data_IF_941249057412
#
_entry.id   IF_941249057412
#
_cell.length_a   1.000
_cell.length_b   1.000
_cell.length_c   1.000
_cell.angle_alpha   90.00
_cell.angle_beta   90.00
_cell.angle_gamma   90.00
#
_symmetry.space_group_name_H-M   'P 1'
#
loop_
_entity.id
_entity.type
_entity.pdbx_description
1 polymer ?
#
# COMPACT_ATOMS: atom_id res chain seq x y z
N UNK A 1 -3.79 -1.67 14.64
CA UNK A 1 -2.71 -0.44 15.36
C UNK A 1 -2.44 0.12 14.54
N UNK A 2 -2.14 1.59 14.77
CA UNK A 2 -1.30 2.37 13.92
C UNK A 2 0.28 2.17 14.36
N UNK A 3 0.80 2.13 13.04
CA UNK A 3 2.33 2.25 13.04
C UNK A 3 1.98 3.51 11.69
N UNK A 4 2.74 4.49 12.88
CA UNK A 4 2.90 6.04 12.94
C UNK A 4 1.60 6.63 12.61
N UNK A 5 0.95 6.82 13.62
CA UNK A 5 -0.25 7.79 13.44
C UNK A 5 -0.34 9.00 12.29
N UNK A 6 -1.60 9.25 11.88
CA UNK A 6 -1.23 10.31 11.15
C UNK A 6 -1.56 11.47 11.83
N UNK A 7 -2.23 12.74 11.17
CA UNK A 7 -2.49 13.79 11.45
C UNK A 7 -3.94 13.46 11.82
N UNK A 8 -4.31 12.99 11.43
CA UNK A 8 -6.07 12.75 11.68
C UNK A 8 -6.19 11.57 11.07
N UNK A 9 -7.13 10.68 11.92
CA UNK A 9 -8.32 9.20 11.41
C UNK A 9 -9.58 9.44 12.13
N UNK A 10 -10.69 9.58 10.91
CA UNK A 10 -12.12 9.27 11.31
C UNK A 10 -12.92 8.35 10.81
N UNK A 11 -13.31 7.37 11.15
CA UNK A 11 -14.49 6.72 10.77
C UNK A 11 -15.45 7.27 10.95
N UNK A 12 -15.89 7.87 9.24
CA UNK A 12 -17.42 8.03 8.84
C UNK A 12 -18.23 6.85 8.57
N UNK A 13 -19.37 6.59 8.96
CA UNK A 13 -20.03 5.47 8.42
C UNK A 13 -19.13 4.60 8.57
N UNK A 14 -18.83 3.51 6.89
CA UNK A 14 -18.12 2.40 6.64
C UNK A 14 -16.60 2.85 6.60
N UNK A 15 -16.50 4.04 6.39
CA UNK A 15 -15.28 5.02 5.84
C UNK A 15 -14.33 5.63 6.77
N UNK A 16 -12.70 5.03 6.37
CA UNK A 16 -12.19 5.83 7.37
C UNK A 16 -11.34 6.66 6.40
N UNK A 17 -11.33 8.03 6.92
CA UNK A 17 -10.87 9.00 6.02
C UNK A 17 -9.73 9.52 7.07
N UNK A 18 -8.27 9.47 6.35
CA UNK A 18 -6.85 9.79 6.91
C UNK A 18 -6.45 11.04 6.38
N UNK A 19 -5.95 12.21 7.27
CA UNK A 19 -5.30 13.15 6.66
C UNK A 19 -3.53 12.90 7.25
N UNK A 20 -2.86 12.62 6.11
CA UNK A 20 -1.30 12.06 6.77
C UNK A 20 -0.79 13.44 7.11
N UNK A 21 0.75 13.18 7.56
CA UNK A 21 1.63 14.42 8.24
C UNK A 21 2.40 14.88 6.69
N UNK A 22 2.83 15.82 6.54
CA UNK A 22 3.98 16.62 5.90
C UNK A 22 5.49 15.63 5.58
N UNK A 23 6.15 15.30 4.39
CA UNK A 23 7.35 14.09 4.56
C UNK A 23 6.76 12.78 5.28
N UNK A 24 5.76 12.54 5.19
CA UNK A 24 5.47 10.55 5.63
C UNK A 24 5.67 10.03 4.65
N UNK A 25 6.45 8.59 4.35
CA UNK A 25 6.30 8.07 3.34
C UNK A 25 7.12 6.72 4.03
N UNK A 26 7.53 5.34 3.50
CA UNK A 26 8.28 4.39 3.54
C UNK A 26 9.38 3.92 2.35
N UNK A 27 10.87 4.49 2.31
CA UNK A 27 11.81 4.06 1.39
C UNK A 27 13.16 3.70 2.09
N UNK A 28 14.06 3.07 1.70
CA UNK A 28 14.98 2.64 1.98
C UNK A 28 16.17 2.74 0.81
N UNK A 29 16.96 4.02 0.74
CA UNK A 29 18.51 3.81 0.49
C UNK A 29 18.36 4.13 -1.35
N UNK A 30 17.74 2.77 -1.90
CA UNK A 30 18.02 3.00 -3.19
C UNK A 30 17.82 4.38 -3.93
N UNK A 31 18.66 4.66 -4.88
CA UNK A 31 19.29 5.81 -5.59
C UNK A 31 19.08 7.03 -4.99
N UNK A 32 18.29 7.44 -3.58
CA UNK A 32 18.12 8.78 -2.99
C UNK A 32 18.97 8.60 -1.64
N UNK A 33 19.44 7.29 -1.21
CA UNK A 33 20.46 7.44 -0.10
C UNK A 33 19.63 7.83 1.07
N UNK A 34 18.69 8.07 1.21
CA UNK A 34 17.59 8.27 2.43
C UNK A 34 16.87 7.24 2.91
N UNK A 35 16.24 7.28 4.29
CA UNK A 35 15.86 6.46 4.95
C UNK A 35 14.70 6.82 5.35
N UNK A 36 13.33 6.60 4.56
CA UNK A 36 11.85 6.60 5.16
C UNK A 36 10.98 6.28 5.97
N UNK A 37 10.69 5.96 7.15
CA UNK A 37 9.96 5.02 7.93
C UNK A 37 9.02 5.60 8.76
N UNK A 38 7.92 6.82 8.28
CA UNK A 38 7.01 7.27 8.79
C UNK A 38 6.02 7.53 8.07
N UNK A 39 5.17 6.59 6.70
CA UNK A 39 4.31 6.60 6.38
C UNK A 39 3.27 5.74 7.36
N UNK A 40 2.11 6.14 7.03
CA UNK A 40 0.80 6.09 7.73
C UNK A 40 0.18 4.13 7.39
N UNK A 41 0.49 3.58 8.34
CA UNK A 41 -0.64 2.13 8.17
C UNK A 41 -1.60 2.04 9.61
N UNK A 42 -2.60 1.15 9.20
CA UNK A 42 -3.20 0.67 10.50
C UNK A 42 -3.41 -0.73 9.80
N UNK A 43 -2.18 -1.58 10.91
CA UNK A 43 -1.94 -2.93 10.63
C UNK A 43 -2.74 -3.39 11.84
N UNK A 44 -3.10 -4.82 11.25
CA UNK A 44 -3.52 -6.37 11.71
C UNK A 44 -2.69 -7.40 11.30
N UNK A 45 -2.52 -8.60 11.85
CA UNK A 45 -1.90 -9.40 12.07
C UNK A 45 -2.39 -10.34 10.52
N UNK A 46 -0.95 -10.65 9.96
CA UNK A 46 -1.34 -11.13 8.40
C UNK A 46 -0.23 -12.40 8.25
N UNK A 47 -0.93 -13.73 8.89
CA UNK A 47 -0.66 -14.81 8.51
C UNK A 47 -0.24 -15.63 7.21
N UNK A 48 0.24 -16.47 7.24
CA UNK A 48 0.93 -17.27 6.45
C UNK A 48 -0.80 -17.93 5.52
N UNK A 49 -1.52 -17.94 4.21
CA UNK A 49 -1.94 -18.87 3.91
C UNK A 49 -3.22 -17.05 3.60
N UNK A 50 -3.12 -16.26 4.13
CA UNK A 50 -4.10 -15.56 4.22
C UNK A 50 -3.63 -14.36 3.14
N UNK A 51 -5.11 -13.58 2.84
CA UNK A 51 -4.94 -12.45 2.05
C UNK A 51 -5.56 -11.43 2.33
N UNK A 52 -5.45 -9.75 2.40
CA UNK A 52 -6.08 -8.50 2.54
C UNK A 52 -6.14 -8.15 1.58
N UNK A 53 -7.33 -7.48 1.16
CA UNK A 53 -7.86 -6.14 -0.20
C UNK A 53 -8.50 -5.15 0.63
N UNK A 54 -7.57 -4.16 0.25
CA UNK A 54 -7.80 -2.47 0.53
C UNK A 54 -8.68 -1.92 -0.76
N UNK A 55 -9.61 -1.18 -0.20
CA UNK A 55 -10.47 -0.32 -1.46
C UNK A 55 -10.43 1.11 -1.04
N UNK A 56 -9.82 2.25 -1.63
CA UNK A 56 -9.57 3.43 -1.55
C UNK A 56 -10.51 4.14 -2.61
N UNK A 57 -10.57 5.43 -2.51
CA UNK A 57 -10.69 6.21 -3.97
C UNK A 57 -9.59 6.90 -4.27
N UNK A 58 -9.28 7.00 -5.68
CA UNK A 58 -8.26 7.91 -6.16
C UNK A 58 -8.85 9.26 -6.47
N UNK A 59 -8.27 9.69 -5.55
CA UNK A 59 -9.14 11.52 -5.93
C UNK A 59 -7.47 12.04 -5.79
N UNK A 60 -6.38 11.63 -5.76
CA UNK A 60 -5.48 12.70 -4.93
C UNK A 60 -4.66 12.53 -6.10
N UNK A 61 -3.52 14.00 -6.18
CA UNK A 61 -2.69 14.56 -7.34
C UNK A 61 -1.09 15.01 -6.90
N UNK A 62 -1.22 15.25 -5.76
CA UNK A 62 0.17 15.44 -5.48
C UNK A 62 1.72 14.60 -5.37
N UNK A 63 2.57 15.39 -6.17
CA UNK A 63 3.58 14.39 -6.42
C UNK A 63 4.07 13.53 -5.16
N UNK A 64 3.89 12.37 -5.19
CA UNK A 64 4.22 10.93 -4.59
C UNK A 64 3.23 10.31 -3.47
N UNK A 65 2.08 11.52 -3.60
CA UNK A 65 0.79 11.54 -2.79
C UNK A 65 0.38 9.52 -3.15
N UNK A 66 0.11 9.15 -1.96
CA UNK A 66 0.04 7.61 -2.07
C UNK A 66 -1.15 7.09 -1.17
N UNK A 67 -1.70 5.83 -1.86
CA UNK A 67 -2.75 4.99 -1.05
C UNK A 67 -2.46 3.87 -1.30
N UNK A 68 -3.04 2.46 -1.03
CA UNK A 68 -3.00 1.29 -0.78
C UNK A 68 -3.19 0.42 0.29
N UNK A 69 -2.29 -0.94 0.38
CA UNK A 69 -1.77 -1.75 1.24
C UNK A 69 -0.23 -1.46 2.05
N UNK A 70 -0.03 -1.68 2.99
CA UNK A 70 1.34 -2.50 3.12
C UNK A 70 1.37 -3.29 3.96
N UNK A 71 1.93 -4.41 3.65
CA UNK A 71 2.40 -5.85 4.52
C UNK A 71 4.13 -5.48 5.25
N UNK A 72 3.58 -5.64 6.11
CA UNK A 72 4.89 -5.42 6.86
C UNK A 72 5.57 -6.09 8.57
N UNK A 73 7.06 -5.79 8.49
CA UNK A 73 7.27 -6.77 9.37
C UNK A 73 8.20 -6.05 10.52
N UNK A 74 9.37 -5.58 9.94
CA UNK A 74 9.72 -4.49 10.61
C UNK A 74 10.63 -3.07 9.87
N UNK A 75 11.80 -2.38 9.98
CA UNK A 75 11.85 -1.20 9.24
C UNK A 75 12.22 -1.54 8.15
N UNK A 76 12.67 -2.75 8.35
CA UNK A 76 14.02 -3.41 6.86
C UNK A 76 12.86 -4.27 5.94
N UNK A 77 11.94 -4.90 6.21
CA UNK A 77 11.90 -5.77 5.25
C UNK A 77 9.61 -5.31 5.57
N UNK A 78 9.43 -4.67 4.27
CA UNK A 78 7.80 -4.30 4.12
C UNK A 78 7.98 -4.45 2.72
N UNK A 79 6.38 -4.89 1.72
CA UNK A 79 6.06 -4.55 0.98
C UNK A 79 4.86 -3.47 0.67
N UNK A 80 4.99 -2.33 0.64
CA UNK A 80 3.68 -1.14 0.14
C UNK A 80 3.42 -1.60 -1.73
N UNK A 81 1.97 -1.26 -1.78
CA UNK A 81 1.32 -1.42 -3.44
C UNK A 81 0.24 -0.57 -2.93
N UNK A 82 0.00 0.06 -4.49
CA UNK A 82 -1.33 0.91 -4.27
C UNK A 82 -0.73 1.39 -5.48
N UNK A 83 -1.93 2.85 -5.64
CA UNK A 83 -1.26 4.06 -6.22
C UNK A 83 -0.71 5.12 -5.92
N UNK A 84 0.31 5.75 -6.89
CA UNK A 84 1.01 6.84 -6.34
C UNK A 84 1.03 7.91 -7.72
N UNK A 85 0.86 9.09 -7.05
CA UNK A 85 0.83 10.08 -7.90
C UNK A 85 2.25 10.94 -8.56
N UNK A 86 2.55 9.69 -9.69
CA UNK A 86 4.26 10.04 -9.76
C UNK A 86 4.14 10.91 -11.37
N UNK A 87 4.99 11.57 -11.24
CA UNK A 87 5.32 13.00 -13.09
C UNK A 87 4.02 13.41 -13.40
N UNK A 88 2.80 13.66 -12.37
CA UNK A 88 1.66 14.20 -13.17
C UNK A 88 0.95 13.17 -13.64
N UNK A 89 0.54 12.04 -13.28
CA UNK A 89 -0.34 10.79 -13.75
C UNK A 89 -0.02 9.64 -12.38
N UNK A 90 -1.53 9.47 -12.01
CA UNK A 90 -1.62 8.16 -11.27
C UNK A 90 -0.95 7.04 -12.01
N UNK A 91 0.16 6.36 -10.95
CA UNK A 91 0.94 5.10 -11.46
C UNK A 91 0.86 3.97 -10.38
N UNK A 92 0.04 2.58 -11.27
CA UNK A 92 -0.33 1.37 -10.21
C UNK A 92 1.55 0.77 -9.91
N UNK A 93 1.74 0.53 -8.83
CA UNK A 93 2.40 -0.52 -8.63
C UNK A 93 3.04 -0.66 -6.96
N UNK A 94 4.48 -1.19 -7.19
CA UNK A 94 4.70 -1.65 -5.92
C UNK A 94 6.11 -1.12 -5.15
N UNK A 95 6.37 -1.22 -3.82
CA UNK A 95 7.88 -1.17 -3.60
C UNK A 95 7.82 -2.67 -2.60
N UNK A 96 8.82 -3.31 -3.14
CA UNK A 96 9.38 -4.48 -1.93
C UNK A 96 10.92 -4.19 -1.86
N UNK A 97 10.47 -4.24 0.06
CA UNK A 97 12.17 -3.79 0.59
C UNK A 97 12.68 -4.84 1.43
N UNK A 98 13.86 -5.53 0.95
CA UNK A 98 14.40 -6.17 2.00
C UNK A 98 15.81 -5.53 2.09
N UNK A 99 15.72 -4.61 3.07
CA UNK A 99 16.83 -3.64 3.20
C UNK A 99 17.04 -2.69 2.82
N UNK A 100 17.06 -2.52 1.26
CA UNK A 100 17.09 -1.56 0.25
C UNK A 100 15.40 -1.83 -0.75
N UNK A 101 15.09 -0.79 -0.89
CA UNK A 101 13.85 -0.58 -1.65
C UNK A 101 13.69 -0.84 -3.59
N UNK A 102 13.03 -1.52 -3.69
CA UNK A 102 12.90 -1.75 -5.61
C UNK A 102 11.37 -1.73 -5.40
N UNK A 103 11.46 -0.42 -6.75
CA UNK A 103 9.91 0.02 -6.91
C UNK A 103 9.59 -0.49 -8.45
N UNK A 104 8.59 -0.67 -8.74
CA UNK A 104 8.02 -0.33 -9.77
C UNK A 104 6.17 0.16 -10.27
N UNK A 105 6.59 0.57 -11.52
CA UNK A 105 5.30 1.65 -11.53
C UNK A 105 4.83 1.50 -12.76
N UNK A 106 3.31 1.97 -13.05
CA UNK A 106 2.95 1.31 -14.59
C UNK A 106 1.96 2.39 -14.75
N UNK A 107 1.25 3.02 -15.68
CA UNK A 107 0.90 5.12 -15.81
C UNK A 107 -1.23 4.49 -15.90
N UNK A 108 -2.04 4.64 -15.15
CA UNK A 108 -3.50 4.27 -14.75
C UNK A 108 -4.24 5.52 -14.49
N UNK A 109 -4.12 6.46 -15.79
CA UNK A 109 -4.85 7.68 -15.92
C UNK A 109 -6.17 7.54 -15.65
N UNK A 110 -6.78 6.10 -16.20
CA UNK A 110 -8.09 6.16 -16.26
C UNK A 110 -9.13 5.93 -15.10
N UNK A 111 -8.08 6.06 -14.25
CA UNK A 111 -8.91 5.37 -12.97
C UNK A 111 -8.82 6.10 -11.78
N UNK A 112 -8.14 7.62 -12.12
CA UNK A 112 -8.13 9.08 -11.20
C UNK A 112 -9.89 9.11 -11.15
N UNK A 113 -10.37 9.43 -9.70
CA UNK A 113 -11.91 9.61 -9.68
C UNK A 113 -12.27 8.70 -9.11
N UNK A 114 -11.75 7.49 -9.17
CA UNK A 114 -12.71 5.96 -9.69
C UNK A 114 -12.24 5.24 -7.75
N UNK A 115 -12.65 4.46 -7.58
CA UNK A 115 -13.07 3.45 -6.39
C UNK A 115 -11.41 2.14 -7.07
N UNK A 116 -10.02 1.86 -6.24
CA UNK A 116 -8.99 1.22 -6.95
C UNK A 116 -9.18 -0.06 -5.11
N UNK A 117 -8.96 -1.47 -5.63
CA UNK A 117 -8.95 -2.22 -4.89
C UNK A 117 -7.54 -2.51 -5.32
N UNK A 118 -6.58 -2.92 -4.12
CA UNK A 118 -5.71 -3.61 -3.68
C UNK A 118 -5.29 -4.69 -2.81
N UNK A 119 -5.11 -5.81 -3.59
CA UNK A 119 -5.50 -6.76 -2.86
C UNK A 119 -3.66 -7.97 -2.54
N UNK A 120 -3.26 -8.17 -1.51
CA UNK A 120 -2.38 -9.05 -1.23
C UNK A 120 -2.59 -10.30 -0.74
N UNK A 121 -1.95 -11.28 -1.05
CA UNK A 121 -2.27 -13.07 -1.25
C UNK A 121 -0.87 -13.56 -0.55
N UNK A 122 -1.14 -14.03 0.70
CA UNK A 122 0.52 -14.35 0.81
C UNK A 122 0.16 -16.03 1.16
N UNK A 123 1.23 -16.67 0.48
CA UNK A 123 1.94 -17.83 0.88
C UNK A 123 3.08 -18.58 1.69
N UNK A 124 3.45 -19.18 1.92
CA UNK A 124 4.84 -19.45 2.71
C UNK A 124 5.79 -19.08 2.04
N UNK A 125 5.85 -18.55 1.00
CA UNK A 125 7.18 -17.77 0.62
C UNK A 125 7.40 -16.90 -0.11
N UNK A 126 5.89 -16.64 -1.14
CA UNK A 126 5.61 -15.55 -2.16
C UNK A 126 4.25 -14.37 -1.43
N UNK A 127 4.41 -13.31 -1.60
CA UNK A 127 3.59 -12.46 -1.71
C UNK A 127 3.03 -11.96 -3.08
N UNK A 128 1.75 -12.27 -3.46
CA UNK A 128 0.99 -11.76 -4.74
C UNK A 128 0.40 -10.49 -4.31
N UNK A 129 0.64 -9.46 -5.39
CA UNK A 129 -0.28 -8.52 -5.46
C UNK A 129 -0.93 -8.11 -6.62
N UNK A 130 -2.23 -8.00 -6.92
CA UNK A 130 -3.05 -7.65 -7.61
C UNK A 130 -3.75 -6.36 -6.87
N UNK A 131 -4.70 -6.03 -8.24
CA UNK A 131 -4.58 -4.49 -8.39
C UNK A 131 -5.90 -4.59 -9.05
N UNK A 132 -7.15 -3.77 -9.04
CA UNK A 132 -8.16 -3.27 -9.66
C UNK A 132 -9.00 -2.18 -9.62
N UNK A 133 -9.58 -1.80 -10.75
CA UNK A 133 -10.32 -0.35 -10.99
C UNK A 133 -11.66 -0.98 -11.79
N UNK A 134 -12.54 -1.48 -11.09
CA UNK A 134 -13.66 -2.43 -11.76
C UNK A 134 -13.49 -3.51 -11.61
N UNK A 135 -13.62 -4.21 -12.54
CA UNK A 135 -13.59 -5.65 -11.99
C UNK A 135 -12.42 -6.72 -12.36
N UNK A 136 -11.93 -6.76 -13.26
CA UNK A 136 -10.55 -7.33 -13.47
C UNK A 136 -9.59 -7.07 -12.58
N UNK A 137 -8.79 -8.06 -11.77
CA UNK A 137 -7.64 -8.07 -11.14
C UNK A 137 -6.86 -8.41 -12.15
N UNK A 138 -5.62 -7.06 -12.03
CA UNK A 138 -4.35 -7.60 -12.97
C UNK A 138 -3.42 -7.70 -11.63
N UNK A 139 -2.37 -8.75 -11.98
CA UNK A 139 -0.90 -8.88 -11.84
C UNK A 139 0.16 -7.87 -11.88
N UNK A 140 0.09 -7.48 -10.27
CA UNK A 140 0.88 -6.44 -10.22
C UNK A 140 2.36 -6.64 -10.00
N UNK A 141 2.25 -7.62 -8.89
CA UNK A 141 3.62 -7.89 -8.44
C UNK A 141 3.65 -9.26 -7.67
N UNK A 142 4.84 -10.02 -8.22
CA UNK A 142 5.27 -11.36 -7.50
C UNK A 142 6.41 -10.79 -6.63
N UNK A 143 6.40 -11.04 -5.33
CA UNK A 143 7.56 -10.39 -4.48
C UNK A 143 7.55 -11.73 -3.49
N UNK A 144 8.96 -11.94 -2.87
CA UNK A 144 9.39 -13.62 -1.82
C UNK A 144 8.71 -12.60 -0.81
N UNK A 145 8.80 -13.50 0.22
CA UNK A 145 8.32 -13.14 1.60
C UNK A 145 8.94 -13.75 2.64
N UNK A 146 9.63 -13.64 3.47
CA UNK A 146 10.54 -14.25 4.84
C UNK A 146 9.57 -14.73 5.33
N UNK A 147 9.41 -16.08 5.56
CA UNK A 147 8.65 -17.03 5.93
C UNK A 147 8.88 -17.03 7.94
N UNK A 148 10.26 -16.64 8.02
CA UNK A 148 11.00 -16.57 9.52
C UNK A 148 10.14 -15.53 10.27
N UNK A 149 9.96 -14.25 9.71
CA UNK A 149 9.32 -13.33 9.94
C UNK A 149 7.71 -13.12 10.53
N UNK A 150 7.70 -12.27 11.39
CA UNK A 150 6.05 -12.21 11.58
C UNK A 150 5.49 -10.96 10.88
N UNK A 151 4.47 -11.04 10.40
CA UNK A 151 3.92 -9.80 9.29
C UNK A 151 2.61 -9.33 9.61
N UNK A 152 2.11 -8.27 9.35
CA UNK A 152 1.38 -7.37 9.94
C UNK A 152 0.58 -6.52 8.00
N UNK A 153 -0.78 -6.46 7.93
CA UNK A 153 -1.20 -5.73 6.71
C UNK A 153 -2.03 -4.78 7.08
N UNK A 154 -1.80 -4.18 6.01
CA UNK A 154 -3.23 -3.05 6.47
C UNK A 154 -3.46 -1.70 5.34
N UNK A 155 -4.76 -1.26 5.46
CA UNK A 155 -4.32 0.61 4.47
C UNK A 155 -3.11 1.10 4.79
N UNK A 156 -2.70 1.40 4.20
CA UNK A 156 -1.59 2.62 4.07
C UNK A 156 -1.29 3.43 3.50
N UNK A 157 -1.15 5.10 3.61
CA UNK A 157 -1.11 6.44 2.51
C UNK A 157 0.11 7.29 3.34
N UNK A 158 0.75 8.17 2.64
CA UNK A 158 1.96 9.03 2.69
C UNK A 158 1.54 10.12 2.00
N UNK A 159 1.95 10.87 2.10
CA UNK A 159 2.24 12.21 1.12
C UNK A 159 3.63 12.95 1.57
N UNK A 160 4.80 12.69 0.88
CA UNK A 160 6.15 12.62 0.71
C UNK A 160 6.57 14.36 0.36
N UNK A 161 5.64 14.43 -0.65
CA UNK A 161 6.06 16.28 -0.94
C UNK A 161 4.73 17.06 -0.77
N UNK A 162 3.42 16.38 -0.66
CA UNK A 162 2.40 17.41 -0.24
C UNK A 162 2.62 17.62 0.90
N UNK A 163 1.64 18.53 1.40
CA UNK A 163 1.53 19.10 3.26
C UNK A 163 1.11 18.12 4.07
N UNK A 164 -0.36 17.71 3.30
CA UNK A 164 -1.02 16.87 3.53
C UNK A 164 -1.43 15.86 2.24
N UNK A 165 -1.94 14.63 2.59
CA UNK A 165 -3.04 14.14 1.99
C UNK A 165 -4.44 13.41 2.71
N UNK A 166 -5.57 14.21 2.24
CA UNK A 166 -6.92 13.60 2.60
C UNK A 166 -6.83 11.77 1.90
N UNK A 167 -7.24 10.91 2.59
CA UNK A 167 -7.10 9.47 2.09
C UNK A 167 -8.38 9.05 2.31
N UNK A 168 -9.25 8.48 1.24
CA UNK A 168 -10.35 7.82 2.13
C UNK A 168 -10.54 6.49 1.52
N UNK A 169 -10.33 5.23 2.57
CA UNK A 169 -10.40 3.80 2.84
C UNK A 169 -11.48 3.71 2.90
N UNK A 170 -12.32 2.76 1.72
CA UNK A 170 -13.72 2.37 1.47
C UNK A 170 -14.10 1.25 2.91
N UNK A 171 -13.31 0.35 2.16
CA UNK A 171 -13.52 -0.90 3.26
C UNK A 171 -11.50 -2.07 3.38
N UNK A 172 -11.31 -2.54 3.92
CA UNK A 172 -10.27 -4.03 4.22
C UNK A 172 -10.81 -4.65 4.65
N UNK A 173 -10.87 -5.87 4.14
CA UNK A 173 -11.37 -6.96 4.31
C UNK A 173 -9.76 -8.60 4.18
N UNK A 174 -9.87 -9.32 5.41
CA UNK A 174 -9.17 -10.26 5.77
C UNK A 174 -10.00 -11.53 4.59
N UNK A 175 -9.04 -12.40 4.06
CA UNK A 175 -9.53 -13.62 3.43
C UNK A 175 -8.85 -14.74 3.51
N UNK A 176 -9.00 -15.94 2.67
CA UNK A 176 -8.08 -16.57 2.47
C UNK A 176 -7.02 -16.46 1.11
N UNK A 177 -5.78 -17.11 1.42
CA UNK A 177 -4.46 -17.25 0.03
C UNK A 177 -5.21 -17.34 -1.01
N UNK A 178 -5.26 -16.58 -2.38
CA UNK A 178 -5.62 -17.32 -3.39
C UNK A 178 -5.00 -18.51 -4.24
N UNK A 179 -5.60 -19.59 -4.47
CA UNK A 179 -5.78 -20.81 -4.60
C UNK A 179 -4.13 -21.02 -5.94
N UNK A 180 -4.15 -20.14 -6.74
CA UNK A 180 -2.99 -20.28 -7.85
C UNK A 180 -2.83 -18.86 -7.96
N UNK A 181 -2.09 -18.66 -9.10
CA UNK A 181 -1.28 -17.80 -9.40
C UNK A 181 -1.69 -16.98 -10.81
N UNK A 182 -2.17 -17.81 -11.51
CA UNK A 182 -3.22 -17.87 -12.76
C UNK A 182 -4.25 -18.45 -12.56
#
# INVERSE_FOLDING_TARGET
MWLNPPAEAVQENSHLKVTTIHESDFWRNTSYGFVHDSGHALLTDFPAHSSMEVTFILDYSGQFDQAGIIVHSDSQHWIKAGVESADGLPQVGAVVTSINSDWSLAPVADWFGKEVTVRASRTDDALTIRARCGDEDQLIRLAPIDSSLSWSAGPHCASPVSRSLDATFIRWTHGDADLTLH
#
